data_IF_932362170029
#
_entry.id   IF_932362170029
#
_cell.length_a   1.000
_cell.length_b   1.000
_cell.length_c   1.000
_cell.angle_alpha   90.00
_cell.angle_beta   90.00
_cell.angle_gamma   90.00
#
_symmetry.space_group_name_H-M   'P 1'
#
loop_
_entity.id
_entity.type
_entity.pdbx_description
1 polymer ?
#
# COMPACT_ATOMS: atom_id res chain seq x y z
N UNK A 1 -33.54 10.36 10.53
CA UNK A 1 -33.59 10.56 11.61
C UNK A 1 -33.35 8.80 12.15
N UNK A 2 -31.97 8.84 11.91
CA UNK A 2 -31.43 7.63 12.59
C UNK A 2 -29.93 8.05 13.01
N UNK A 3 -29.66 7.72 14.65
CA UNK A 3 -28.42 8.30 14.85
C UNK A 3 -27.07 7.80 14.72
N UNK A 4 -26.00 8.10 13.76
CA UNK A 4 -24.92 7.67 13.52
C UNK A 4 -23.98 7.51 15.20
N UNK A 5 -23.93 5.87 15.77
CA UNK A 5 -22.73 6.35 16.71
C UNK A 5 -21.59 5.92 16.52
N UNK A 6 -20.80 7.00 16.94
CA UNK A 6 -19.49 6.97 16.47
C UNK A 6 -18.56 6.27 17.42
N UNK A 7 -17.85 4.76 17.02
CA UNK A 7 -16.89 4.24 17.62
C UNK A 7 -15.57 5.06 17.59
N UNK A 8 -15.18 5.83 18.51
CA UNK A 8 -13.61 6.06 18.57
C UNK A 8 -12.78 5.04 19.02
N UNK A 9 -12.12 4.61 18.50
CA UNK A 9 -10.86 3.51 18.58
C UNK A 9 -9.39 4.37 18.89
N UNK A 10 -9.23 4.12 20.38
CA UNK A 10 -8.02 4.61 20.87
C UNK A 10 -6.85 4.02 19.97
N UNK A 11 -5.77 4.54 18.98
CA UNK A 11 -4.91 4.00 18.90
C UNK A 11 -3.70 4.08 20.15
N UNK A 12 -3.31 3.00 20.52
CA UNK A 12 -2.24 3.24 21.54
C UNK A 12 -0.47 3.23 20.90
N UNK A 13 -0.24 4.40 20.49
CA UNK A 13 1.15 4.90 19.98
C UNK A 13 2.13 4.97 21.43
N UNK A 14 3.52 4.19 21.39
CA UNK A 14 4.18 4.16 22.29
C UNK A 14 5.32 4.98 22.04
N UNK A 15 5.04 5.80 22.66
CA UNK A 15 6.04 7.35 22.51
C UNK A 15 6.96 6.97 23.66
N UNK A 16 8.39 7.11 23.22
CA UNK A 16 9.65 6.59 23.93
C UNK A 16 10.20 8.09 24.14
N UNK A 17 9.74 8.56 25.42
CA UNK A 17 10.78 9.49 26.41
C UNK A 17 11.87 9.51 26.27
N UNK A 18 12.83 10.08 26.17
CA UNK A 18 14.24 10.27 26.01
C UNK A 18 14.66 10.70 27.68
N UNK A 19 14.08 10.46 29.12
CA UNK A 19 14.71 11.23 30.61
C UNK A 19 16.20 10.46 30.88
N UNK A 20 16.89 11.96 30.34
CA UNK A 20 18.45 11.57 30.70
C UNK A 20 18.76 12.01 32.72
N UNK A 21 18.85 10.84 33.33
CA UNK A 21 19.16 10.72 34.99
C UNK A 21 20.48 10.08 35.03
N UNK A 22 21.08 10.38 35.64
CA UNK A 22 22.98 9.68 35.93
C UNK A 22 22.34 8.39 37.07
N UNK A 23 23.54 8.06 36.74
CA UNK A 23 24.14 6.40 37.52
C UNK A 23 24.07 6.53 39.05
N UNK A 24 23.25 5.57 39.75
CA UNK A 24 23.76 5.28 41.03
C UNK A 24 23.41 3.81 41.32
N UNK A 25 24.59 3.52 41.64
CA UNK A 25 24.59 1.58 42.78
C UNK A 25 23.24 1.30 43.37
N UNK A 26 23.16 0.29 42.82
CA UNK A 26 22.60 -0.84 44.11
C UNK A 26 22.05 -2.27 43.79
N UNK A 27 22.76 -3.37 44.32
CA UNK A 27 22.89 -4.52 44.32
C UNK A 27 21.39 -5.21 44.15
N UNK A 28 21.51 -6.39 44.05
CA UNK A 28 20.25 -8.11 44.29
C UNK A 28 18.83 -7.48 44.38
N UNK A 29 18.37 -8.64 43.28
CA UNK A 29 17.68 -9.45 43.81
C UNK A 29 17.27 -10.20 42.45
N UNK A 30 17.30 -11.65 42.42
CA UNK A 30 17.22 -12.17 41.12
C UNK A 30 15.46 -12.29 41.44
N UNK A 31 14.61 -11.91 40.06
CA UNK A 31 13.17 -12.85 40.28
C UNK A 31 12.83 -13.06 38.65
N UNK A 32 12.74 -14.40 38.52
CA UNK A 32 12.25 -15.08 37.16
C UNK A 32 11.01 -14.53 36.52
N UNK A 33 11.44 -13.92 35.54
CA UNK A 33 11.02 -13.75 34.42
C UNK A 33 10.99 -14.65 33.43
N UNK A 34 10.61 -15.84 33.22
CA UNK A 34 10.93 -16.64 31.98
C UNK A 34 10.44 -15.68 30.60
N UNK A 35 10.57 -15.23 29.73
CA UNK A 35 10.55 -15.52 28.27
C UNK A 35 10.19 -16.45 27.72
N UNK A 36 8.85 -16.57 27.07
CA UNK A 36 8.34 -17.79 26.67
C UNK A 36 9.40 -17.86 24.86
N UNK A 37 10.84 -18.76 25.54
CA UNK A 37 11.23 -19.24 24.77
C UNK A 37 10.62 -20.02 23.51
N UNK A 38 10.76 -19.61 22.50
CA UNK A 38 10.09 -20.32 20.79
C UNK A 38 11.21 -20.84 20.88
N UNK A 39 10.51 -23.03 21.18
CA UNK A 39 11.40 -23.89 21.11
C UNK A 39 11.56 -24.34 19.65
N UNK A 40 11.90 -23.38 18.66
CA UNK A 40 11.86 -23.54 17.13
C UNK A 40 12.84 -25.38 16.83
N UNK A 41 12.42 -26.14 17.22
CA UNK A 41 13.25 -27.43 16.91
C UNK A 41 12.00 -28.28 17.03
N UNK A 42 10.94 -28.38 17.18
CA UNK A 42 9.69 -29.59 17.14
C UNK A 42 10.37 -29.63 15.96
N UNK A 43 10.12 -31.01 15.85
CA UNK A 43 10.50 -32.39 14.56
C UNK A 43 9.08 -32.35 14.40
N UNK A 44 8.39 -32.39 13.11
CA UNK A 44 7.06 -32.98 12.59
C UNK A 44 6.51 -33.81 13.98
N UNK A 45 5.34 -33.96 13.87
CA UNK A 45 4.97 -34.63 14.93
C UNK A 45 4.87 -35.97 14.27
N UNK A 46 5.00 -37.15 14.73
CA UNK A 46 5.07 -38.67 14.51
C UNK A 46 3.82 -38.94 13.17
N UNK A 47 2.84 -38.45 13.71
CA UNK A 47 1.49 -38.05 12.84
C UNK A 47 0.94 -36.90 13.03
N UNK A 48 0.35 -36.36 11.74
CA UNK A 48 -0.12 -35.08 12.14
C UNK A 48 -1.72 -34.77 12.89
N UNK A 49 -2.01 -34.25 13.40
CA UNK A 49 -3.18 -34.09 14.26
C UNK A 49 -4.31 -33.84 13.29
N UNK A 50 -5.67 -34.06 13.71
CA UNK A 50 -6.61 -34.11 13.19
C UNK A 50 -7.35 -32.56 13.16
N UNK A 51 -7.63 -31.68 12.31
CA UNK A 51 -7.82 -30.06 12.32
C UNK A 51 -9.46 -30.06 12.40
N UNK A 52 -10.14 -29.73 13.59
CA UNK A 52 -11.40 -29.51 13.61
C UNK A 52 -11.81 -28.17 14.31
N UNK A 53 -12.88 -27.22 13.81
CA UNK A 53 -13.13 -26.60 14.23
C UNK A 53 -12.59 -24.80 13.66
N UNK A 54 -12.83 -23.97 14.07
CA UNK A 54 -12.67 -22.69 13.25
C UNK A 54 -11.28 -22.24 13.86
N UNK A 55 -10.41 -21.47 12.98
CA UNK A 55 -9.43 -21.21 12.61
C UNK A 55 -9.04 -19.44 12.12
N UNK A 56 -8.08 -19.05 12.92
CA UNK A 56 -7.78 -17.39 12.08
C UNK A 56 -6.60 -17.72 11.35
N UNK A 57 -6.55 -17.26 9.89
CA UNK A 57 -5.68 -17.02 9.09
C UNK A 57 -5.09 -15.98 8.44
N UNK A 58 -3.96 -15.39 8.75
CA UNK A 58 -3.35 -14.36 7.95
C UNK A 58 -2.77 -14.96 6.61
N UNK A 59 -3.17 -14.20 5.39
CA UNK A 59 -2.79 -14.36 4.38
C UNK A 59 -1.95 -13.45 3.97
N UNK A 60 -0.69 -13.67 3.46
CA UNK A 60 0.49 -12.75 3.40
C UNK A 60 0.15 -12.41 1.78
N UNK A 61 0.24 -11.19 1.19
CA UNK A 61 -0.24 -11.30 -0.40
C UNK A 61 1.35 -11.00 -0.96
N UNK A 62 1.88 -11.67 -1.39
CA UNK A 62 2.77 -11.93 -1.93
C UNK A 62 3.85 -10.50 -3.32
N UNK A 63 2.96 -10.29 -3.91
CA UNK A 63 2.47 -8.86 -5.07
C UNK A 63 3.01 -8.05 -4.19
N UNK A 64 1.81 -7.91 -3.37
CA UNK A 64 1.87 -6.62 -1.88
C UNK A 64 2.50 -6.26 -0.77
N UNK A 65 3.44 -5.77 -0.72
CA UNK A 65 4.29 -5.99 0.17
C UNK A 65 3.92 -4.94 1.54
N UNK A 66 3.98 -6.88 2.37
CA UNK A 66 3.67 -6.66 4.39
C UNK A 66 2.09 -6.85 4.09
N UNK A 67 0.92 -6.80 2.49
CA UNK A 67 -0.35 -7.21 2.86
C UNK A 67 -0.81 -7.83 3.34
N UNK A 68 -1.14 -7.74 4.81
CA UNK A 68 -1.90 -9.31 5.20
C UNK A 68 -3.40 -8.86 5.01
N UNK A 69 -3.88 -10.11 4.95
CA UNK A 69 -5.51 -10.10 4.34
C UNK A 69 -5.67 -11.54 5.64
N UNK A 70 -6.50 -10.62 6.39
CA UNK A 70 -7.63 -12.03 7.43
C UNK A 70 -8.34 -12.91 7.11
N UNK A 71 -8.30 -13.84 7.32
CA UNK A 71 -9.19 -15.38 6.90
C UNK A 71 -9.57 -15.67 8.16
N UNK A 72 -10.89 -16.37 8.24
CA UNK A 72 -11.27 -17.63 9.24
C UNK A 72 -11.15 -18.79 8.14
N UNK A 73 -10.46 -19.43 8.75
CA UNK A 73 -11.08 -21.22 7.87
C UNK A 73 -11.49 -22.14 9.25
N UNK A 74 -12.85 -22.68 8.75
CA UNK A 74 -13.09 -23.85 9.51
C UNK A 74 -13.10 -25.27 8.79
N UNK A 75 -12.50 -25.86 9.61
CA UNK A 75 -12.15 -27.36 9.37
C UNK A 75 -12.53 -28.93 9.92
N UNK A 76 -13.01 -29.87 8.93
CA UNK A 76 -13.43 -30.50 9.76
C UNK A 76 -12.81 -31.81 8.76
N UNK A 77 -11.97 -32.74 9.87
CA UNK A 77 -11.34 -33.63 9.42
C UNK A 77 -11.66 -35.03 9.97
N UNK A 78 -11.45 -36.41 9.30
CA UNK A 78 -11.73 -37.83 9.75
C UNK A 78 -10.23 -38.70 9.37
N UNK A 79 -10.20 -39.80 9.86
CA UNK A 79 -9.32 -40.34 9.79
C UNK A 79 -9.93 -42.18 9.50
N UNK A 80 -9.61 -42.73 8.64
CA UNK A 80 -10.34 -43.88 8.42
C UNK A 80 -9.63 -45.35 9.22
N UNK A 81 -10.03 -46.43 9.01
CA UNK A 81 -9.60 -47.99 9.72
C UNK A 81 -8.64 -47.91 9.11
N UNK A 82 -8.01 -47.19 8.19
CA UNK A 82 -6.51 -47.89 7.92
C UNK A 82 -5.65 -46.41 7.95
N UNK A 83 -5.57 -45.63 8.58
CA UNK A 83 -4.83 -44.73 9.20
C UNK A 83 -4.92 -43.00 8.34
N UNK A 84 -5.69 -43.05 6.96
CA UNK A 84 -5.44 -42.07 6.79
C UNK A 84 -6.38 -41.27 6.78
N UNK A 85 -5.80 -40.00 6.46
CA UNK A 85 -6.54 -38.68 6.87
C UNK A 85 -6.58 -37.84 5.91
N UNK A 86 -7.73 -37.21 5.76
CA UNK A 86 -9.17 -36.38 5.26
C UNK A 86 -9.63 -35.12 5.57
N UNK A 87 -8.88 -34.07 5.04
CA UNK A 87 -9.97 -32.62 5.38
C UNK A 87 -11.47 -33.17 4.88
N UNK A 88 -11.77 -33.67 5.13
CA UNK A 88 -13.74 -33.84 4.74
C UNK A 88 -14.34 -32.51 4.35
N UNK A 89 -14.21 -31.51 5.03
CA UNK A 89 -14.60 -30.09 4.60
C UNK A 89 -13.25 -29.36 5.09
N UNK A 90 -13.42 -28.13 4.32
CA UNK A 90 -12.66 -26.52 4.95
C UNK A 90 -13.48 -25.40 4.04
N UNK A 91 -14.22 -24.74 4.88
CA UNK A 91 -14.43 -22.98 4.81
C UNK A 91 -14.05 -22.18 4.71
N UNK A 92 -13.88 -21.39 3.44
CA UNK A 92 -13.55 -20.14 4.07
C UNK A 92 -14.03 -18.57 3.99
N UNK A 93 -13.92 -17.72 4.99
CA UNK A 93 -14.39 -16.69 5.09
C UNK A 93 -13.31 -15.53 5.07
N UNK A 94 -13.35 -14.24 4.75
CA UNK A 94 -13.13 -13.25 5.02
C UNK A 94 -13.26 -12.79 6.43
N UNK A 95 -12.35 -12.22 7.35
CA UNK A 95 -12.38 -11.73 8.36
C UNK A 95 -11.48 -10.05 8.73
N UNK A 96 -12.35 -9.19 9.56
CA UNK A 96 -11.77 -8.21 9.34
C UNK A 96 -11.12 -7.47 10.93
N UNK A 97 -10.21 -6.76 11.45
CA UNK A 97 -9.47 -6.54 12.61
C UNK A 97 -10.35 -6.40 13.53
N UNK A 98 -11.67 -6.04 13.54
CA UNK A 98 -12.90 -6.05 14.45
C UNK A 98 -13.49 -7.09 14.86
N UNK A 99 -13.06 -8.41 14.09
CA UNK A 99 -13.40 -9.27 14.52
C UNK A 99 -14.63 -9.85 13.44
N UNK A 100 -15.34 -8.97 12.89
CA UNK A 100 -15.97 -9.31 11.82
C UNK A 100 -15.99 -10.23 10.90
N UNK A 101 -17.02 -11.44 10.53
CA UNK A 101 -16.85 -12.79 9.68
C UNK A 101 -17.77 -12.34 8.62
N UNK A 102 -16.86 -12.54 7.56
CA UNK A 102 -18.18 -12.47 6.33
C UNK A 102 -19.00 -14.12 6.00
N UNK A 103 -20.30 -14.02 5.05
CA UNK A 103 -20.35 -15.40 4.87
C UNK A 103 -19.32 -16.09 4.07
N UNK A 104 -19.84 -17.64 4.37
CA UNK A 104 -19.00 -18.32 3.16
C UNK A 104 -18.20 -17.85 2.39
N UNK A 105 -17.18 -17.90 1.71
CA UNK A 105 -16.65 -17.16 0.37
C UNK A 105 -16.34 -18.89 -0.44
N UNK A 106 -15.94 -19.86 0.36
CA UNK A 106 -15.73 -20.74 -0.28
C UNK A 106 -15.68 -22.16 0.71
N UNK A 107 -16.24 -23.02 0.00
CA UNK A 107 -16.07 -24.49 0.49
C UNK A 107 -15.16 -25.59 -0.32
N UNK A 108 -14.07 -26.23 0.46
CA UNK A 108 -13.47 -27.38 -0.90
C UNK A 108 -13.83 -28.68 0.72
N UNK A 109 -13.32 -29.56 -0.19
CA UNK A 109 -13.30 -30.98 0.82
C UNK A 109 -12.83 -32.03 -0.32
N UNK A 110 -12.58 -33.58 0.67
CA UNK A 110 -12.45 -34.24 0.04
C UNK A 110 -10.49 -34.38 -0.03
N UNK A 111 -10.05 -33.65 0.81
CA UNK A 111 -8.61 -33.43 0.75
C UNK A 111 -8.03 -34.46 1.45
N UNK A 112 -7.23 -35.25 0.96
CA UNK A 112 -5.71 -36.26 1.51
C UNK A 112 -5.01 -35.23 2.37
N UNK A 113 -4.34 -35.66 3.04
CA UNK A 113 -3.23 -35.40 4.01
C UNK A 113 -2.53 -36.31 4.42
N UNK A 114 -0.97 -36.12 3.68
CA UNK A 114 -0.12 -37.00 3.66
C UNK A 114 0.20 -37.66 5.27
N UNK A 115 1.30 -38.34 5.50
CA UNK A 115 1.99 -38.86 6.68
C UNK A 115 2.78 -37.77 7.38
N UNK A 116 3.13 -36.93 6.55
CA UNK A 116 3.98 -35.23 6.80
C UNK A 116 2.61 -34.76 7.06
N UNK A 117 2.02 -34.43 7.15
CA UNK A 117 0.46 -33.39 7.12
C UNK A 117 0.61 -32.79 6.33
N UNK A 118 1.20 -32.82 4.96
CA UNK A 118 1.04 -31.78 3.60
C UNK A 118 -0.40 -31.85 3.13
N UNK A 119 -1.27 -30.96 2.66
CA UNK A 119 -2.42 -31.54 2.24
C UNK A 119 -1.91 -30.08 1.27
N UNK A 120 -3.23 -30.01 0.22
CA UNK A 120 -3.27 -29.16 -0.93
C UNK A 120 -4.45 -28.72 -1.19
N UNK A 121 -5.25 -27.27 -0.41
CA UNK A 121 -6.85 -26.82 -1.13
C UNK A 121 -6.58 -26.04 -1.85
N UNK A 122 -7.03 -26.66 -3.13
CA UNK A 122 -7.51 -25.88 -4.88
C UNK A 122 -9.12 -25.21 -4.34
N UNK A 123 -8.96 -23.67 -4.07
CA UNK A 123 -10.20 -23.15 -4.10
C UNK A 123 -11.04 -22.54 -4.92
N UNK A 124 -12.16 -22.57 -5.41
CA UNK A 124 -12.49 -22.24 -6.24
C UNK A 124 -13.11 -20.71 -6.76
N UNK A 125 -13.15 -20.23 -7.63
CA UNK A 125 -13.32 -19.16 -7.87
C UNK A 125 -14.07 -18.01 -6.78
N UNK A 126 -13.54 -17.42 -5.99
CA UNK A 126 -14.63 -16.84 -4.96
C UNK A 126 -14.40 -15.25 -5.04
N UNK A 127 -14.49 -14.31 -4.64
CA UNK A 127 -14.81 -12.65 -4.40
C UNK A 127 -14.85 -12.87 -2.82
N UNK A 128 -14.08 -11.78 -2.52
CA UNK A 128 -13.43 -10.96 -1.37
C UNK A 128 -14.46 -10.08 -1.41
N UNK A 129 -15.25 -9.94 -0.28
CA UNK A 129 -15.86 -8.59 -0.65
C UNK A 129 -15.53 -7.20 -0.34
N UNK A 130 -16.25 -5.88 -0.92
CA UNK A 130 -15.21 -4.80 -0.44
C UNK A 130 -15.58 -4.62 0.91
N UNK A 131 -15.94 -5.15 1.57
CA UNK A 131 -16.12 -4.65 3.50
C UNK A 131 -14.71 -5.33 4.10
N UNK A 132 -14.09 -6.60 3.25
CA UNK A 132 -13.08 -7.40 3.92
C UNK A 132 -12.07 -7.11 2.97
N UNK A 133 -11.63 -6.17 1.89
CA UNK A 133 -11.23 -5.90 0.66
C UNK A 133 -9.91 -5.11 1.24
N UNK A 134 -8.98 -5.13 0.91
CA UNK A 134 -8.05 -3.66 0.90
C UNK A 134 -8.96 -2.25 -0.05
N UNK A 135 -8.88 -2.89 -1.18
CA UNK A 135 -9.14 -2.27 -2.47
C UNK A 135 -10.43 -1.08 -2.31
N UNK A 136 -11.23 -1.41 -0.97
CA UNK A 136 -12.45 -0.78 -1.32
C UNK A 136 -13.76 -1.46 -2.59
N UNK A 137 -13.29 -2.70 -2.94
CA UNK A 137 -13.97 -2.97 -4.12
C UNK A 137 -13.93 -4.22 -3.86
N UNK A 138 -14.72 -4.86 -4.66
CA UNK A 138 -14.77 -6.58 -4.69
C UNK A 138 -13.64 -7.16 -4.80
N UNK A 139 -13.28 -8.21 -4.73
CA UNK A 139 -12.07 -8.65 -5.72
C UNK A 139 -11.77 -10.42 -5.92
N UNK A 140 -12.14 -10.65 -6.97
CA UNK A 140 -11.86 -12.30 -7.36
C UNK A 140 -11.05 -12.80 -7.58
N UNK A 141 -10.74 -13.94 -6.58
CA UNK A 141 -9.67 -14.64 -6.43
C UNK A 141 -9.51 -15.76 -6.68
N UNK A 142 -8.66 -16.66 -7.40
CA UNK A 142 -8.50 -18.01 -7.91
C UNK A 142 -7.54 -18.62 -7.52
N UNK A 143 -7.32 -19.40 -6.06
CA UNK A 143 -6.01 -19.73 -5.48
C UNK A 143 -5.54 -21.44 -4.68
N UNK A 144 -5.12 -21.84 -5.15
CA UNK A 144 -4.18 -23.21 -4.55
C UNK A 144 -3.49 -22.89 -2.82
N UNK A 145 -4.14 -22.99 -1.94
CA UNK A 145 -3.37 -23.47 -0.43
C UNK A 145 -2.52 -24.71 -0.27
N UNK A 146 -1.32 -24.55 -0.51
CA UNK A 146 -0.29 -25.42 -0.10
C UNK A 146 0.07 -25.42 1.15
N UNK A 147 0.00 -26.63 2.39
CA UNK A 147 0.18 -26.28 3.47
C UNK A 147 0.65 -27.83 4.30
N UNK A 148 1.11 -27.42 5.49
CA UNK A 148 1.45 -28.09 6.14
C UNK A 148 0.73 -28.39 7.68
N UNK A 149 0.09 -29.13 8.30
CA UNK A 149 -0.13 -29.17 9.80
C UNK A 149 1.11 -29.39 10.19
N UNK A 150 1.53 -28.26 11.24
CA UNK A 150 2.48 -28.38 11.97
C UNK A 150 2.17 -28.56 13.73
N UNK A 151 1.01 -28.67 13.92
CA UNK A 151 0.16 -29.04 15.74
C UNK A 151 -1.25 -29.00 15.06
N UNK A 152 -1.81 -29.52 16.50
CA UNK A 152 -3.28 -29.17 16.37
C UNK A 152 -3.74 -27.50 16.62
N UNK A 153 -3.13 -26.37 16.39
CA UNK A 153 -3.79 -25.96 17.03
C UNK A 153 -2.29 -24.31 15.31
N UNK A 154 -1.99 -25.35 14.40
CA UNK A 154 -1.07 -24.76 13.33
C UNK A 154 -0.79 -25.30 12.51
N UNK A 155 -1.28 -24.37 11.35
CA UNK A 155 -0.76 -25.29 10.12
C UNK A 155 -0.33 -23.88 9.20
N UNK A 156 0.59 -23.93 8.32
CA UNK A 156 1.04 -22.79 7.51
C UNK A 156 1.90 -24.04 6.31
N UNK A 157 1.92 -22.66 5.26
CA UNK A 157 2.17 -23.07 3.51
C UNK A 157 2.52 -22.02 2.82
N UNK A 158 1.76 -21.75 1.57
CA UNK A 158 2.34 -20.97 0.28
C UNK A 158 0.97 -21.30 -0.34
N UNK A 159 0.69 -20.11 -0.89
CA UNK A 159 -0.07 -19.66 -1.68
C UNK A 159 0.08 -19.22 -3.06
N UNK A 160 -1.18 -19.95 -4.00
CA UNK A 160 -0.38 -19.94 -5.23
C UNK A 160 -1.95 -19.66 -6.32
N UNK A 161 -1.94 -18.90 -7.60
CA UNK A 161 -3.08 -18.68 -7.97
C UNK A 161 -2.80 -17.34 -8.55
N UNK A 162 -3.73 -16.38 -8.44
CA UNK A 162 -4.73 -15.42 -9.04
C UNK A 162 -5.35 -14.41 -8.65
N UNK A 163 -5.51 -13.43 -8.61
CA UNK A 163 -6.06 -12.24 -8.14
C UNK A 163 -6.91 -11.64 -9.85
N UNK A 164 -7.82 -12.22 -9.82
CA UNK A 164 -8.62 -12.21 -11.22
C UNK A 164 -8.85 -10.69 -11.68
N UNK A 165 -9.46 -10.20 -10.41
CA UNK A 165 -9.87 -8.42 -10.77
C UNK A 165 -8.64 -7.97 -11.14
N UNK A 166 -7.27 -7.91 -10.86
CA UNK A 166 -6.38 -7.36 -11.44
C UNK A 166 -4.87 -8.13 -12.63
N UNK A 167 -5.49 -9.47 -12.78
CA UNK A 167 -5.10 -10.14 -13.41
C UNK A 167 -3.08 -10.25 -12.58
N UNK A 168 -3.47 -10.33 -11.46
CA UNK A 168 -2.14 -10.60 -10.42
C UNK A 168 -1.96 -12.14 -9.76
N UNK A 169 -0.40 -12.23 -10.74
CA UNK A 169 -0.33 -13.59 -9.85
C UNK A 169 -0.15 -13.59 -8.58
N UNK A 170 -0.20 -14.72 -7.67
CA UNK A 170 -0.12 -14.76 -6.03
C UNK A 170 0.79 -15.76 -5.67
N UNK A 171 2.22 -14.97 -6.82
CA UNK A 171 3.37 -16.36 -6.50
C UNK A 171 3.81 -15.46 -5.36
N UNK A 172 5.04 -15.77 -4.22
CA UNK A 172 5.70 -15.62 -2.71
C UNK A 172 4.77 -15.39 -2.26
N UNK A 173 2.64 -15.38 -2.13
CA UNK A 173 2.61 -15.37 -1.09
C UNK A 173 2.32 -16.70 -0.34
N UNK A 174 2.44 -16.60 1.14
CA UNK A 174 2.07 -17.50 2.54
C UNK A 174 0.60 -17.53 3.37
N UNK A 175 -0.01 -18.32 3.78
CA UNK A 175 -0.63 -18.00 5.49
C UNK A 175 0.04 -19.05 6.39
N UNK A 176 -0.14 -18.32 7.31
CA UNK A 176 -0.11 -18.85 8.83
C UNK A 176 -1.64 -18.95 8.91
N UNK A 177 -1.82 -19.71 9.75
CA UNK A 177 -3.32 -20.34 10.92
C UNK A 177 -3.90 -20.93 12.39
N UNK A 178 -3.61 -20.29 12.97
CA UNK A 178 -3.88 -20.51 14.22
C UNK A 178 -5.45 -20.81 14.94
N UNK A 179 -5.50 -21.20 15.88
CA UNK A 179 -6.76 -21.82 16.49
C UNK A 179 -7.64 -20.00 16.77
N UNK A 180 -9.17 -20.23 16.44
CA UNK A 180 -9.65 -19.24 16.37
C UNK A 180 -9.94 -18.71 18.25
N UNK A 181 -9.44 -17.27 18.53
CA UNK A 181 -9.73 -17.10 19.81
C UNK A 181 -10.66 -15.53 20.19
N UNK A 182 -11.19 -15.34 18.82
CA UNK A 182 -12.01 -14.26 18.68
C UNK A 182 -10.89 -13.09 18.07
N UNK A 183 -9.64 -13.37 18.16
CA UNK A 183 -8.49 -12.08 17.77
C UNK A 183 -8.06 -12.85 16.37
N UNK A 184 -7.86 -11.85 15.26
CA UNK A 184 -6.86 -11.92 14.43
C UNK A 184 -5.97 -11.10 14.42
N UNK A 185 -5.36 -9.91 15.50
CA UNK A 185 -4.47 -9.45 15.45
C UNK A 185 -3.28 -10.67 16.28
N UNK A 186 -2.34 -10.41 15.16
CA UNK A 186 -0.82 -11.36 15.62
C UNK A 186 -1.28 -12.97 14.94
N UNK A 187 -2.18 -13.27 14.38
CA UNK A 187 -2.24 -14.88 13.48
C UNK A 187 -0.96 -14.20 12.77
N UNK A 188 0.23 -15.56 12.40
CA UNK A 188 1.17 -15.78 11.43
C UNK A 188 0.51 -15.47 9.90
N UNK A 189 1.18 -14.95 9.27
CA UNK A 189 1.03 -14.94 7.91
C UNK A 189 2.02 -15.80 6.70
N UNK A 190 2.66 -16.86 7.84
CA UNK A 190 3.65 -18.09 7.10
C UNK A 190 4.28 -18.64 7.67
N UNK A 191 4.77 -19.75 7.14
CA UNK A 191 5.75 -20.88 8.50
C UNK A 191 6.52 -19.89 9.13
N UNK A 192 7.76 -20.17 10.14
CA UNK A 192 8.57 -19.87 11.02
C UNK A 192 9.48 -19.56 9.93
N UNK A 193 10.23 -18.26 10.30
CA UNK A 193 11.36 -17.92 9.04
C UNK A 193 11.25 -17.58 7.72
N UNK A 194 9.58 -17.15 7.32
CA UNK A 194 9.52 -16.09 6.47
C UNK A 194 8.38 -15.37 7.05
N UNK A 195 9.43 -14.60 8.08
CA UNK A 195 9.23 -13.09 8.24
C UNK A 195 9.78 -11.92 7.08
N UNK A 196 8.94 -11.10 7.24
CA UNK A 196 9.13 -10.24 6.44
C UNK A 196 10.56 -9.22 6.76
N UNK A 197 11.07 -8.74 5.67
CA UNK A 197 12.59 -7.78 6.92
C UNK A 197 11.82 -6.47 5.92
N UNK A 198 12.34 -5.70 7.02
CA UNK A 198 11.78 -3.77 6.87
C UNK A 198 12.87 -4.06 5.27
N UNK A 199 11.76 -2.57 4.73
CA UNK A 199 13.35 -2.26 3.13
C UNK A 199 14.06 -1.58 4.78
N UNK A 200 15.55 -1.84 3.79
CA UNK A 200 16.58 -0.83 4.37
C UNK A 200 16.80 -0.09 3.60
N UNK A 201 16.65 1.32 3.54
CA UNK A 201 16.95 2.72 3.28
C UNK A 201 18.42 2.84 2.37
N UNK A 202 18.56 3.03 1.27
CA UNK A 202 19.82 3.61 0.85
C UNK A 202 20.82 4.84 1.66
N UNK A 203 22.06 3.95 1.43
CA UNK A 203 22.94 4.92 2.40
C UNK A 203 24.21 5.72 1.63
N UNK A 204 24.40 5.37 0.55
CA UNK A 204 25.44 5.81 -0.47
C UNK A 204 24.88 5.95 -1.82
N UNK A 205 24.32 7.29 -2.11
CA UNK A 205 23.67 7.58 -3.44
C UNK A 205 24.45 7.41 -4.34
N UNK A 206 23.94 6.83 -5.58
CA UNK A 206 25.01 6.53 -6.98
C UNK A 206 24.75 8.21 -7.33
N UNK A 207 25.56 8.34 -8.70
CA UNK A 207 25.65 10.06 -9.25
C UNK A 207 24.12 9.76 -10.25
N UNK A 208 23.34 10.65 -9.99
CA UNK A 208 22.53 10.76 -10.45
C UNK A 208 22.40 12.29 -11.56
N UNK A 209 22.26 11.61 -13.07
CA UNK A 209 22.36 12.53 -14.54
C UNK A 209 21.14 12.53 -14.79
N UNK A 210 20.95 13.72 -15.64
CA UNK A 210 19.38 13.81 -16.44
C UNK A 210 19.75 13.24 -17.73
N UNK A 211 18.20 12.54 -17.93
CA UNK A 211 17.82 11.59 -18.86
C UNK A 211 17.94 9.98 -17.94
N UNK A 212 17.58 9.09 -18.76
CA UNK A 212 17.18 8.16 -18.20
C UNK A 212 18.19 6.86 -17.67
N UNK A 213 18.07 6.25 -16.81
CA UNK A 213 19.37 5.27 -16.16
C UNK A 213 18.28 4.01 -15.48
N UNK A 214 18.85 2.94 -15.63
CA UNK A 214 18.88 1.97 -15.12
C UNK A 214 18.96 1.50 -14.14
N UNK A 215 19.82 2.00 -12.83
CA UNK A 215 20.58 1.22 -11.85
C UNK A 215 20.47 2.03 -10.49
N UNK A 216 19.47 2.60 -10.40
CA UNK A 216 19.02 3.29 -9.01
C UNK A 216 19.13 1.80 -8.19
N UNK A 217 19.57 1.97 -6.81
CA UNK A 217 19.58 0.63 -6.07
C UNK A 217 18.77 1.29 -5.02
N UNK A 218 17.94 0.95 -4.81
CA UNK A 218 16.80 0.64 -3.82
C UNK A 218 16.11 -0.06 -3.77
N UNK A 219 16.24 -0.68 -2.28
CA UNK A 219 15.60 -1.79 -2.25
C UNK A 219 16.68 -2.83 -2.63
N UNK A 220 15.79 -4.07 -3.09
CA UNK A 220 16.33 -5.52 -3.25
C UNK A 220 16.48 -5.57 -4.94
N UNK A 221 15.78 -4.67 -5.58
CA UNK A 221 16.41 -4.25 -7.10
C UNK A 221 16.79 -3.49 -7.67
N UNK A 222 17.27 -2.63 -8.65
CA UNK A 222 17.79 -1.87 -9.33
C UNK A 222 16.24 -1.26 -10.09
N UNK A 223 16.35 -0.18 -10.00
CA UNK A 223 15.06 1.09 -10.26
C UNK A 223 15.61 1.44 -11.58
N UNK A 224 14.71 1.56 -12.53
CA UNK A 224 14.73 2.57 -13.86
C UNK A 224 14.26 3.92 -13.05
N UNK A 225 14.65 4.91 -13.46
CA UNK A 225 14.09 6.84 -13.80
C UNK A 225 14.57 7.35 -14.45
N UNK A 226 13.61 8.37 -15.07
CA UNK A 226 14.35 9.57 -16.20
C UNK A 226 14.44 10.71 -14.91
N UNK A 227 15.03 11.85 -15.31
CA UNK A 227 15.76 13.01 -14.62
C UNK A 227 15.46 13.76 -15.71
N UNK A 228 14.52 15.36 -15.51
CA UNK A 228 14.70 16.13 -16.19
C UNK A 228 14.97 17.58 -15.37
N UNK A 229 15.39 18.28 -15.88
CA UNK A 229 16.49 19.33 -15.00
C UNK A 229 15.42 20.80 -16.09
N UNK A 230 15.05 21.92 -15.37
CA UNK A 230 14.57 22.83 -16.12
C UNK A 230 15.12 23.59 -16.76
N UNK A 231 14.50 24.39 -18.05
CA UNK A 231 16.02 25.33 -18.87
C UNK A 231 16.47 26.34 -17.63
N UNK A 232 17.57 26.29 -17.51
CA UNK A 232 18.37 27.49 -17.31
C UNK A 232 19.26 26.83 -15.46
N UNK A 233 18.55 25.86 -15.03
CA UNK A 233 19.05 25.25 -14.25
C UNK A 233 20.98 25.40 -13.56
N UNK A 234 21.18 25.58 -12.99
CA UNK A 234 22.39 26.12 -12.35
C UNK A 234 22.63 25.23 -11.57
N UNK A 235 21.75 25.14 -10.34
CA UNK A 235 21.91 25.06 -8.66
C UNK A 235 22.35 26.16 -7.90
N UNK A 236 22.38 27.28 -8.38
CA UNK A 236 22.60 28.37 -7.72
C UNK A 236 21.29 28.97 -6.36
N UNK A 237 20.08 28.43 -7.17
CA UNK A 237 19.28 28.60 -6.25
C UNK A 237 18.58 27.16 -5.51
N UNK A 238 17.46 27.53 -4.77
CA UNK A 238 16.45 26.07 -3.96
C UNK A 238 15.39 26.13 -5.22
N UNK A 239 15.05 24.79 -5.68
CA UNK A 239 14.59 24.15 -6.78
C UNK A 239 13.60 23.56 -6.45
N UNK A 240 12.38 23.54 -6.78
CA UNK A 240 10.81 22.32 -7.13
C UNK A 240 11.56 20.95 -7.18
N UNK A 241 11.07 20.06 -6.33
CA UNK A 241 11.06 18.73 -7.09
C UNK A 241 9.73 17.99 -7.26
N UNK A 242 9.58 17.82 -8.45
CA UNK A 242 8.37 16.74 -8.74
C UNK A 242 8.48 15.37 -9.07
N UNK A 243 7.92 14.43 -8.29
CA UNK A 243 8.02 12.91 -8.80
C UNK A 243 6.87 12.77 -9.43
N UNK A 244 6.94 11.79 -10.46
CA UNK A 244 5.64 11.27 -11.35
C UNK A 244 5.84 10.05 -11.45
N UNK A 245 4.58 9.30 -11.51
CA UNK A 245 4.23 8.34 -11.30
C UNK A 245 3.65 7.81 -11.97
N UNK A 246 3.64 7.06 -13.56
CA UNK A 246 2.78 6.07 -14.32
C UNK A 246 1.75 5.26 -13.64
N UNK A 247 0.95 4.96 -15.11
CA UNK A 247 -0.25 4.20 -14.69
C UNK A 247 0.14 2.54 -14.43
N UNK A 248 -0.84 1.65 -13.84
CA UNK A 248 -0.67 0.24 -14.37
C UNK A 248 -0.49 0.10 -15.84
N UNK A 249 0.89 -1.51 -15.95
CA UNK A 249 1.53 -1.52 -17.06
C UNK A 249 2.28 -0.31 -18.15
N UNK A 250 1.78 0.82 -17.72
CA UNK A 250 2.63 2.33 -18.42
C UNK A 250 4.03 1.97 -18.46
N UNK A 251 4.76 2.97 -18.42
CA UNK A 251 6.44 3.19 -18.34
C UNK A 251 6.35 4.88 -18.21
N UNK A 252 8.09 5.28 -17.59
CA UNK A 252 8.34 6.26 -18.06
C UNK A 252 8.05 6.97 -19.21
N UNK A 253 8.56 6.52 -20.28
CA UNK A 253 8.39 7.31 -21.19
C UNK A 253 6.94 7.73 -21.98
N UNK A 254 6.00 6.66 -21.66
CA UNK A 254 4.18 6.66 -21.75
C UNK A 254 3.70 8.40 -21.12
N UNK A 255 4.63 8.37 -19.61
CA UNK A 255 4.08 9.92 -18.35
C UNK A 255 4.65 10.61 -18.84
N UNK A 256 5.82 10.76 -19.31
CA UNK A 256 6.52 12.25 -19.71
C UNK A 256 6.33 12.56 -21.05
N UNK A 257 5.76 11.98 -21.90
CA UNK A 257 5.50 11.89 -23.42
C UNK A 257 3.81 12.13 -22.87
N UNK A 258 3.50 12.57 -22.17
CA UNK A 258 1.76 13.17 -22.10
C UNK A 258 2.68 14.91 -22.46
N UNK A 259 1.80 15.63 -23.18
CA UNK A 259 1.43 16.73 -23.75
C UNK A 259 1.75 17.59 -23.11
N UNK A 260 2.32 18.90 -23.00
CA UNK A 260 2.93 19.86 -22.36
C UNK A 260 3.58 19.38 -20.68
N UNK A 261 3.51 18.28 -19.99
CA UNK A 261 4.08 18.00 -18.91
C UNK A 261 5.84 18.66 -18.50
N UNK A 262 6.32 18.53 -19.37
CA UNK A 262 7.93 18.44 -19.38
C UNK A 262 7.99 20.10 -19.77
N UNK A 263 7.16 20.29 -20.89
CA UNK A 263 6.97 21.94 -20.65
C UNK A 263 6.57 22.73 -19.52
N UNK A 264 5.80 22.61 -18.99
CA UNK A 264 5.36 23.37 -18.05
C UNK A 264 6.00 23.28 -16.71
N UNK A 265 6.70 21.93 -16.54
CA UNK A 265 7.39 21.92 -15.57
C UNK A 265 8.78 22.62 -15.82
N UNK A 266 9.69 23.29 -16.77
CA UNK A 266 10.57 23.60 -16.86
C UNK A 266 10.14 25.06 -16.95
N UNK A 267 8.75 25.70 -17.67
CA UNK A 267 8.33 26.82 -17.47
C UNK A 267 7.91 27.30 -15.68
N UNK A 268 7.94 26.33 -14.88
CA UNK A 268 7.51 26.75 -13.35
C UNK A 268 8.75 26.44 -13.11
N UNK A 269 9.88 26.33 -13.38
CA UNK A 269 11.25 25.83 -12.60
C UNK A 269 11.28 24.51 -11.61
N UNK A 270 10.60 23.47 -11.92
CA UNK A 270 10.30 22.02 -11.18
C UNK A 270 11.71 21.30 -12.14
N UNK A 271 12.37 20.33 -11.25
CA UNK A 271 12.86 19.16 -11.79
C UNK A 271 11.69 18.06 -11.24
N UNK A 272 12.36 17.57 -12.66
CA UNK A 272 11.04 16.22 -12.69
C UNK A 272 12.40 14.89 -12.45
N UNK A 273 11.50 14.10 -11.77
CA UNK A 273 11.73 12.61 -11.79
C UNK A 273 10.83 11.28 -11.51
N UNK A 274 10.93 10.55 -12.77
CA UNK A 274 10.22 10.02 -13.30
C UNK A 274 10.62 8.26 -12.83
N UNK A 275 10.18 7.63 -11.38
CA UNK A 275 11.07 5.92 -11.88
C UNK A 275 9.71 5.25 -12.10
N UNK A 276 10.49 3.94 -12.36
CA UNK A 276 9.48 2.94 -13.05
C UNK A 276 9.04 2.01 -12.34
N UNK A 277 7.86 1.70 -12.43
CA UNK A 277 7.35 0.40 -11.10
C UNK A 277 8.09 -0.41 -11.50
N UNK A 278 7.83 -1.31 -10.32
CA UNK A 278 7.97 -2.83 -10.25
C UNK A 278 7.33 -3.74 -11.49
N UNK A 279 7.80 -4.94 -12.01
CA UNK A 279 7.27 -6.23 -12.66
C UNK A 279 6.63 -6.43 -11.60
N UNK A 280 5.32 -6.80 -11.20
CA UNK A 280 4.19 -7.35 -10.33
C UNK A 280 3.38 -8.30 -11.51
N UNK A 281 3.30 -9.82 -10.87
CA UNK A 281 2.56 -10.57 -12.05
C UNK A 281 2.62 -10.39 -13.24
N UNK A 282 4.27 -10.55 -14.06
CA UNK A 282 4.03 -9.48 -15.52
C UNK A 282 3.90 -8.56 -16.13
N UNK A 283 3.11 -7.60 -14.74
CA UNK A 283 2.83 -6.44 -14.73
C UNK A 283 3.21 -4.69 -14.34
N UNK A 284 4.29 -3.78 -14.81
CA UNK A 284 4.77 -3.12 -14.26
C UNK A 284 3.79 -1.97 -13.48
N UNK A 285 3.84 -2.41 -11.87
CA UNK A 285 2.95 -1.47 -10.85
C UNK A 285 3.60 -1.43 -9.50
N UNK A 286 2.84 -0.22 -9.19
CA UNK A 286 2.89 0.06 -7.69
C UNK A 286 2.60 -0.60 -6.64
N UNK A 287 2.77 -0.39 -5.73
CA UNK A 287 2.56 -0.84 -4.34
C UNK A 287 1.27 0.33 -3.70
N UNK A 288 0.30 0.58 -3.62
CA UNK A 288 -0.67 1.50 -2.91
C UNK A 288 -1.01 0.97 -1.45
N UNK A 289 -1.10 -0.33 -1.22
CA UNK A 289 -1.75 -0.53 -0.28
C UNK A 289 -0.72 -1.25 0.53
N UNK A 290 0.88 -2.01 0.21
CA UNK A 290 1.60 -2.64 1.14
C UNK A 290 1.72 -1.56 2.51
N UNK A 291 2.12 -2.31 3.98
CA UNK A 291 2.55 -1.95 4.67
C UNK A 291 3.69 -0.46 4.86
N UNK A 292 3.84 0.24 4.92
CA UNK A 292 5.58 1.51 4.70
C UNK A 292 6.35 0.79 5.01
N UNK A 293 6.61 -0.22 6.27
CA UNK A 293 7.66 -0.77 7.01
C UNK A 293 8.47 -1.65 5.66
N UNK A 294 7.70 -2.32 4.62
CA UNK A 294 8.24 -3.04 4.27
C UNK A 294 7.95 -3.12 2.34
N UNK A 295 7.17 -1.58 2.13
CA UNK A 295 6.59 -1.40 0.63
C UNK A 295 8.26 -0.73 0.37
N UNK A 296 8.60 -1.50 -1.46
CA UNK A 296 9.86 -1.13 -1.90
C UNK A 296 9.35 0.16 -2.63
N UNK A 297 8.00 0.75 -2.99
CA UNK A 297 7.82 1.93 -3.57
C UNK A 297 8.02 2.77 -2.85
N UNK A 298 7.40 2.74 -2.01
CA UNK A 298 7.62 4.08 -0.24
C UNK A 298 8.88 4.42 -0.26
N UNK A 299 9.75 2.85 0.46
CA UNK A 299 11.17 3.46 -0.11
C UNK A 299 12.26 4.05 -0.82
N UNK A 300 11.66 3.64 -2.04
CA UNK A 300 12.16 4.35 -3.26
C UNK A 300 11.93 5.83 -3.52
N UNK A 301 10.93 6.25 -3.33
CA UNK A 301 10.09 7.72 -2.97
C UNK A 301 11.51 8.30 -2.52
N UNK A 302 11.51 7.90 -0.98
CA UNK A 302 11.95 8.51 0.02
C UNK A 302 13.97 7.92 -0.35
N UNK A 303 14.22 7.18 -1.04
CA UNK A 303 15.82 7.20 -1.33
C UNK A 303 15.84 8.23 -2.63
N UNK A 304 14.97 8.45 -3.37
CA UNK A 304 15.07 9.16 -4.19
C UNK A 304 15.16 10.61 -4.04
N UNK A 305 13.82 11.18 -3.44
CA UNK A 305 13.98 12.55 -2.45
C UNK A 305 15.52 12.83 -1.98
N UNK A 306 15.65 11.54 -0.99
CA UNK A 306 17.16 12.34 -0.56
C UNK A 306 18.49 12.14 -1.22
N UNK A 307 18.08 11.19 -2.09
CA UNK A 307 19.46 11.41 -3.21
C UNK A 307 19.24 12.42 -4.06
N UNK A 308 18.26 13.28 -4.56
CA UNK A 308 18.08 14.28 -5.22
C UNK A 308 18.59 15.60 -4.31
N UNK A 309 18.11 15.47 -2.98
CA UNK A 309 18.52 16.71 -2.17
C UNK A 309 19.75 16.86 -1.71
N UNK A 310 21.11 15.16 -1.85
CA UNK A 310 22.68 15.50 -2.15
C UNK A 310 23.05 15.91 -2.72
N UNK A 311 22.40 15.76 -3.83
CA UNK A 311 23.19 16.40 -5.25
C UNK A 311 22.74 17.53 -6.38
N UNK A 312 21.51 18.05 -5.89
CA UNK A 312 20.83 19.42 -6.83
C UNK A 312 20.42 20.24 -5.30
N UNK A 313 20.27 21.07 -5.66
CA UNK A 313 19.69 22.48 -4.46
C UNK A 313 18.30 22.52 -4.59
N UNK A 314 17.74 21.25 -4.23
CA UNK A 314 16.56 21.09 -3.79
C UNK A 314 15.71 21.82 -3.21
N UNK A 315 14.50 22.18 -3.12
CA UNK A 315 13.82 23.34 -2.09
C UNK A 315 12.99 22.07 -1.16
N UNK A 316 13.68 21.77 0.20
CA UNK A 316 12.91 21.06 0.74
C UNK A 316 11.18 21.35 1.21
N UNK A 317 10.78 22.57 1.44
CA UNK A 317 9.50 23.10 1.23
C UNK A 317 8.82 23.16 -0.07
N UNK A 318 9.38 22.25 -1.19
CA UNK A 318 8.37 22.34 -2.78
C UNK A 318 8.82 20.66 -2.90
N UNK A 319 9.02 19.82 -2.12
CA UNK A 319 8.96 18.21 -2.66
C UNK A 319 7.45 18.04 -3.37
N UNK A 320 7.15 17.66 -4.51
CA UNK A 320 5.54 17.27 -4.95
C UNK A 320 5.44 16.47 -5.47
N UNK A 321 4.32 15.69 -5.35
CA UNK A 321 3.82 14.38 -6.16
C UNK A 321 3.04 14.60 -7.09
N UNK A 322 3.02 13.69 -7.82
CA UNK A 322 1.89 13.40 -9.28
C UNK A 322 2.20 12.09 -9.89
N UNK A 323 0.58 11.63 -10.23
CA UNK A 323 0.72 10.65 -11.37
C UNK A 323 -0.36 10.36 -11.76
N UNK A 324 -0.89 8.82 -12.71
CA UNK A 324 -2.01 8.81 -13.00
C UNK A 324 -2.47 7.34 -12.60
N UNK A 325 -3.77 7.89 -12.74
CA UNK A 325 -4.25 5.66 -12.60
C UNK A 325 -3.70 5.14 -11.19
N UNK A 326 -3.19 4.08 -11.05
CA UNK A 326 -2.58 3.36 -9.67
C UNK A 326 -1.22 4.55 -9.51
N UNK A 327 -0.45 5.44 -10.51
CA UNK A 327 0.49 6.13 -10.24
C UNK A 327 -0.54 7.40 -9.48
N UNK A 328 -1.52 7.97 -9.71
CA UNK A 328 -2.52 8.88 -8.87
C UNK A 328 -2.92 8.08 -7.35
N UNK A 329 -3.10 6.53 -7.85
CA UNK A 329 -3.46 5.99 -6.28
C UNK A 329 -2.39 6.34 -4.83
N UNK A 330 -1.20 5.78 -5.82
CA UNK A 330 0.21 6.06 -4.96
C UNK A 330 0.81 7.23 -4.81
N UNK A 331 0.08 8.27 -5.32
CA UNK A 331 0.23 9.52 -5.11
C UNK A 331 -0.35 9.72 -4.11
N UNK A 332 -1.81 9.11 -3.66
CA UNK A 332 -2.83 9.50 -2.56
C UNK A 332 -2.16 8.56 -1.93
N UNK A 333 -1.48 7.14 -1.41
CA UNK A 333 -0.84 6.57 -0.45
C UNK A 333 -0.08 7.70 -0.01
N UNK A 334 1.20 8.14 -1.32
CA UNK A 334 2.44 8.87 -0.43
C UNK A 334 1.62 10.39 0.35
N UNK A 335 0.93 10.52 -0.11
CA UNK A 335 -0.12 11.94 0.76
C UNK A 335 -0.03 11.32 2.26
N UNK A 336 -0.71 10.14 2.43
CA UNK A 336 -1.20 9.40 3.65
C UNK A 336 0.06 8.94 4.57
N UNK A 337 1.49 8.78 3.99
CA UNK A 337 2.29 8.07 4.48
C UNK A 337 3.87 8.87 4.37
N UNK A 338 3.52 10.41 3.86
CA UNK A 338 4.75 11.47 3.98
C UNK A 338 4.06 12.64 3.75
N UNK A 339 3.14 12.76 4.23
CA UNK A 339 2.69 14.41 4.36
C UNK A 339 3.71 15.27 4.97
N UNK A 340 4.46 14.66 5.81
CA UNK A 340 6.06 15.18 6.52
C UNK A 340 7.05 16.15 5.51
N UNK A 341 6.91 15.37 4.23
CA UNK A 341 7.75 15.37 2.95
C UNK A 341 7.26 16.13 1.86
N UNK A 342 5.76 15.87 1.35
CA UNK A 342 5.04 16.14 0.25
C UNK A 342 4.84 18.01 1.04
N UNK A 343 5.24 18.75 -0.05
CA UNK A 343 4.62 20.15 -0.30
C UNK A 343 2.80 19.91 -0.17
N UNK A 344 2.83 19.83 -1.55
CA UNK A 344 1.35 19.34 -2.43
C UNK A 344 1.60 18.45 -3.48
N UNK A 345 0.15 18.38 -3.80
CA UNK A 345 0.36 16.80 -4.37
C UNK A 345 -1.35 17.03 -5.81
N UNK A 346 -0.58 16.29 -6.91
CA UNK A 346 -1.71 16.52 -7.88
C UNK A 346 -2.06 14.86 -7.99
N UNK A 347 -2.84 14.48 -8.03
CA UNK A 347 -3.18 12.72 -8.67
C UNK A 347 -4.40 13.24 -10.04
N UNK A 348 -3.81 12.22 -10.90
CA UNK A 348 -4.75 12.31 -11.72
C UNK A 348 -5.70 11.24 -11.91
N UNK A 349 -6.90 10.91 -12.07
CA UNK A 349 -7.25 9.83 -12.28
C UNK A 349 -7.41 8.79 -11.13
N UNK A 350 -6.90 9.26 -10.06
CA UNK A 350 -6.21 8.35 -8.74
C UNK A 350 -7.50 8.25 -7.77
N UNK A 351 -6.44 8.32 -6.43
CA UNK A 351 -7.32 8.07 -5.56
C UNK A 351 -6.97 7.53 -4.54
N UNK A 352 -7.58 7.21 -3.30
CA UNK A 352 -7.09 6.34 -1.95
C UNK A 352 -7.74 5.04 -1.71
N UNK A 353 -7.67 3.83 -1.57
CA UNK A 353 -7.73 2.82 -1.18
C UNK A 353 -7.95 2.93 0.20
N UNK A 354 -8.77 2.01 1.04
CA UNK A 354 -9.34 1.73 2.44
C UNK A 354 -7.95 1.48 2.83
N UNK A 355 -6.97 2.12 3.91
CA UNK A 355 -6.28 2.49 4.66
C UNK A 355 -6.40 3.05 5.63
N UNK A 356 -5.74 2.41 6.55
CA UNK A 356 -5.32 3.29 8.31
C UNK A 356 -4.69 4.36 7.90
N UNK A 357 -5.42 5.54 8.35
CA UNK A 357 -4.68 6.50 7.79
C UNK A 357 -5.28 7.82 8.92
N UNK A 358 -4.29 8.45 9.43
CA UNK A 358 -4.76 9.15 10.37
C UNK A 358 -2.84 10.07 11.24
N UNK A 359 -3.22 11.26 11.35
CA UNK A 359 -2.51 12.60 11.48
C UNK A 359 -1.60 13.03 10.74
N UNK A 360 -2.25 12.77 9.38
CA UNK A 360 -0.95 13.42 8.08
C UNK A 360 -1.03 15.20 8.40
N UNK A 361 -0.18 15.41 8.26
CA UNK A 361 0.55 17.34 8.07
C UNK A 361 -0.83 17.03 6.77
N UNK A 362 -0.99 18.65 6.99
CA UNK A 362 -2.03 19.23 6.13
C UNK A 362 -0.80 19.62 4.28
N UNK A 363 -1.58 18.46 3.60
CA UNK A 363 -0.87 18.66 2.16
C UNK A 363 -1.83 19.27 1.29
N UNK A 364 -2.11 20.55 0.68
CA UNK A 364 -2.58 20.92 -0.38
C UNK A 364 -2.87 19.84 -1.37
N UNK A 365 -4.19 19.16 -1.99
CA UNK A 365 -4.36 18.65 -3.20
C UNK A 365 -5.07 19.20 -3.90
N UNK A 366 -4.89 18.91 -5.69
CA UNK A 366 -5.49 18.81 -6.53
C UNK A 366 -5.68 17.55 -7.13
N UNK A 367 -6.85 17.09 -7.14
CA UNK A 367 -7.35 15.69 -7.43
C UNK A 367 -8.46 15.74 -8.76
N UNK A 368 -8.05 15.26 -9.36
CA UNK A 368 -8.79 15.02 -10.96
C UNK A 368 -9.28 14.37 -11.26
N UNK A 369 -10.20 14.18 -11.66
CA UNK A 369 -11.21 12.70 -11.95
C UNK A 369 -11.88 12.69 -13.39
N UNK A 370 -11.97 11.78 -13.96
CA UNK A 370 -12.79 11.76 -15.41
C UNK A 370 -14.71 11.30 -15.38
N UNK A 371 -15.22 11.71 -14.18
CA UNK A 371 -16.17 11.75 -13.99
C UNK A 371 -16.48 10.45 -13.64
N UNK A 372 -18.15 10.23 -13.64
CA UNK A 372 -18.72 8.47 -13.03
C UNK A 372 -18.06 7.54 -13.83
N UNK A 373 -18.02 8.12 -15.39
CA UNK A 373 -17.44 6.72 -16.32
C UNK A 373 -15.89 6.58 -16.22
N UNK A 374 -15.01 6.92 -14.79
CA UNK A 374 -13.99 7.22 -14.93
C UNK A 374 -13.67 5.54 -14.51
N UNK A 375 -13.93 4.43 -14.94
CA UNK A 375 -13.73 3.01 -14.58
C UNK A 375 -12.39 2.44 -15.25
N UNK A 376 -11.59 1.66 -14.81
CA UNK A 376 -10.60 0.72 -15.62
C UNK A 376 -10.16 -0.39 -14.64
N UNK A 377 -10.28 -1.56 -14.94
CA UNK A 377 -9.59 -3.23 -14.14
C UNK A 377 -10.64 -3.31 -13.32
N UNK A 378 -11.93 -2.42 -13.57
CA UNK A 378 -13.18 -2.76 -12.73
C UNK A 378 -12.95 -2.19 -11.20
N UNK A 379 -12.19 -1.10 -11.71
CA UNK A 379 -11.83 0.07 -10.61
C UNK A 379 -12.65 1.15 -10.78
N UNK A 380 -13.60 2.06 -10.28
CA UNK A 380 -14.10 2.95 -9.81
C UNK A 380 -13.28 4.63 -9.35
N UNK A 381 -12.79 5.10 -10.41
CA UNK A 381 -11.53 6.01 -10.10
C UNK A 381 -12.85 7.61 -9.50
N UNK A 382 -13.85 7.59 -9.86
CA UNK A 382 -14.76 8.88 -9.05
C UNK A 382 -14.88 8.14 -7.60
N UNK A 383 -15.29 6.85 -7.17
CA UNK A 383 -15.41 6.85 -5.74
C UNK A 383 -13.98 6.63 -5.17
N UNK A 384 -12.68 6.43 -5.49
CA UNK A 384 -11.76 6.53 -4.95
C UNK A 384 -11.02 7.84 -4.90
N UNK A 385 -11.56 8.63 -5.91
CA UNK A 385 -10.66 10.44 -5.69
C UNK A 385 -11.65 11.11 -4.86
N UNK A 386 -13.51 10.63 -4.96
CA UNK A 386 -14.06 11.18 -3.64
C UNK A 386 -13.75 10.45 -2.55
N UNK A 387 -13.42 9.49 -1.68
CA UNK A 387 -12.85 8.88 -0.72
C UNK A 387 -11.74 9.36 -0.29
N UNK A 388 -10.69 9.87 -1.37
CA UNK A 388 -9.46 10.64 -1.18
C UNK A 388 -9.80 12.28 -0.53
N UNK A 389 -10.58 12.82 -1.28
CA UNK A 389 -11.28 14.03 -0.97
C UNK A 389 -11.87 14.01 0.37
N UNK A 390 -12.90 13.13 0.91
CA UNK A 390 -13.27 13.30 2.30
C UNK A 390 -12.28 13.11 3.03
N UNK A 391 -11.29 12.03 2.91
CA UNK A 391 -10.05 11.84 4.02
C UNK A 391 -9.22 13.38 4.24
N UNK A 392 -8.99 13.83 3.02
CA UNK A 392 -8.29 14.83 2.87
C UNK A 392 -8.92 16.05 3.81
N UNK A 393 -10.18 16.49 3.96
CA UNK A 393 -11.15 17.35 4.23
C UNK A 393 -11.55 17.01 5.44
N UNK A 394 -11.56 15.59 6.04
CA UNK A 394 -11.57 14.97 7.18
C UNK A 394 -10.00 15.39 8.25
N UNK A 395 -9.14 15.77 7.69
CA UNK A 395 -7.77 16.13 8.24
C UNK A 395 -7.09 17.70 7.55
N UNK A 396 -8.08 18.44 7.32
CA UNK A 396 -8.14 19.76 7.12
C UNK A 396 -6.97 20.43 6.09
N UNK A 397 -6.87 19.33 5.43
CA UNK A 397 -6.36 19.78 3.99
C UNK A 397 -6.66 20.53 2.97
N UNK A 398 -6.03 21.40 2.35
CA UNK A 398 -6.70 22.14 1.28
C UNK A 398 -7.15 20.91 0.09
N UNK A 399 -8.41 21.66 -0.52
CA UNK A 399 -8.25 20.39 -1.80
C UNK A 399 -8.99 21.34 -3.16
N UNK A 400 -8.29 21.25 -4.00
CA UNK A 400 -9.29 21.61 -5.68
C UNK A 400 -9.60 20.49 -6.12
N UNK A 401 -11.11 20.18 -6.52
CA UNK A 401 -11.59 18.81 -7.32
C UNK A 401 -11.61 19.18 -8.73
N UNK A 402 -11.17 18.60 -9.68
CA UNK A 402 -11.15 18.68 -11.34
C UNK A 402 -12.02 17.55 -11.78
N UNK A 403 -13.28 17.58 -12.30
CA UNK A 403 -14.12 16.57 -12.88
C UNK A 403 -14.11 16.90 -14.06
N UNK A 404 -13.03 16.54 -14.88
CA UNK A 404 -13.01 16.50 -16.70
C UNK A 404 -14.22 15.61 -17.54
N UNK A 405 -14.49 15.20 -16.46
CA UNK A 405 -15.91 14.12 -17.49
C UNK A 405 -15.08 13.30 -18.52
N UNK A 406 -14.24 13.14 -18.96
CA UNK A 406 -13.99 12.33 -19.77
C UNK A 406 -13.17 10.71 -19.93
N UNK A 407 -13.92 10.15 -18.62
CA UNK A 407 -13.54 8.83 -18.40
C UNK A 407 -12.32 8.66 -18.07
N UNK A 408 -11.42 7.28 -17.73
CA UNK A 408 -10.18 6.70 -17.41
C UNK A 408 -9.25 7.61 -18.08
N UNK A 409 -9.20 8.88 -18.27
CA UNK A 409 -7.78 9.30 -19.09
C UNK A 409 -7.17 10.54 -18.39
N UNK A 410 -6.10 10.65 -18.75
CA UNK A 410 -5.40 11.74 -18.49
C UNK A 410 -5.37 13.29 -19.34
N UNK A 411 -6.20 14.11 -18.45
CA UNK A 411 -6.45 15.46 -19.02
C UNK A 411 -5.27 16.30 -18.93
N UNK A 412 -4.73 16.44 -19.96
CA UNK A 412 -3.13 16.76 -20.45
C UNK A 412 -3.49 18.53 -20.37
N UNK A 413 -4.48 18.58 -20.58
CA UNK A 413 -4.47 20.40 -20.84
C UNK A 413 -4.63 21.03 -19.35
N UNK A 414 -4.36 20.17 -17.97
CA UNK A 414 -4.63 20.57 -16.65
C UNK A 414 -3.03 20.76 -16.66
N UNK A 415 -2.59 20.00 -16.89
CA UNK A 415 -0.84 20.53 -16.64
C UNK A 415 -0.51 21.59 -16.58
N UNK A 416 -0.93 22.62 -16.75
CA UNK A 416 0.06 24.33 -16.56
C UNK A 416 -0.94 24.52 -15.18
N UNK A 417 -2.25 24.23 -15.20
CA UNK A 417 -3.00 23.83 -13.79
C UNK A 417 -2.28 23.54 -12.43
N UNK A 418 -2.30 22.41 -12.96
CA UNK A 418 -1.47 21.16 -11.76
C UNK A 418 -0.22 21.58 -11.51
N UNK A 419 1.03 22.21 -12.33
CA UNK A 419 2.53 22.67 -12.17
C UNK A 419 2.19 24.06 -11.34
N UNK A 420 1.23 25.01 -11.76
CA UNK A 420 0.86 26.35 -10.95
C UNK A 420 0.66 26.24 -9.45
N UNK A 421 -0.42 25.22 -9.27
CA UNK A 421 -0.90 24.44 -7.99
C UNK A 421 0.37 24.31 -7.04
N UNK A 422 1.20 23.43 -7.85
CA UNK A 422 2.33 23.13 -7.27
C UNK A 422 3.24 23.98 -6.66
N UNK A 423 3.45 24.93 -7.99
CA UNK A 423 4.28 26.06 -7.23
C UNK A 423 3.70 27.60 -6.19
N UNK A 424 2.47 27.03 -6.11
CA UNK A 424 1.64 27.97 -5.54
C UNK A 424 1.66 27.58 -3.51
N UNK A 425 1.74 26.21 -3.55
CA UNK A 425 1.58 25.99 -2.48
C UNK A 425 2.77 24.81 -1.97
N UNK A 426 3.85 25.77 -1.84
CA UNK A 426 4.66 25.56 -0.28
C UNK A 426 4.59 24.82 0.40
N UNK A 427 5.29 23.71 1.46
CA UNK A 427 5.08 23.68 2.51
C UNK A 427 4.97 24.66 3.42
N UNK A 428 3.70 24.89 4.30
CA UNK A 428 3.72 26.33 5.55
C UNK A 428 3.80 27.59 4.74
N UNK A 429 3.27 27.42 3.62
CA UNK A 429 2.81 28.45 2.77
C UNK A 429 1.69 29.21 3.68
N UNK A 430 1.69 30.52 4.23
CA UNK A 430 0.94 31.64 4.76
C UNK A 430 0.49 32.84 4.28
N UNK A 431 -0.35 33.49 3.70
CA UNK A 431 -1.54 32.80 3.48
C UNK A 431 -1.88 31.69 2.73
N UNK A 432 -2.89 30.60 2.69
CA UNK A 432 -2.91 29.45 2.05
C UNK A 432 -3.62 29.67 0.68
N UNK A 433 -2.91 29.68 -0.57
CA UNK A 433 -3.46 30.31 -1.95
C UNK A 433 -4.77 29.45 -2.19
N UNK A 434 -5.53 30.82 -2.50
CA UNK A 434 -7.24 30.08 -2.92
C UNK A 434 -8.03 29.65 -1.75
N UNK A 435 -7.68 30.09 -0.43
CA UNK A 435 -8.29 29.39 0.56
C UNK A 435 -9.64 30.39 0.54
N UNK A 436 -9.93 31.30 0.15
CA UNK A 436 -11.11 32.71 -0.03
C UNK A 436 -12.26 31.88 -0.79
N UNK A 437 -11.79 30.91 -1.15
CA UNK A 437 -13.39 29.67 -1.89
C UNK A 437 -12.64 30.38 -3.82
N UNK A 438 -11.97 31.10 -4.27
CA UNK A 438 -12.52 31.28 -5.97
C UNK A 438 -10.77 30.81 -6.54
N UNK A 439 -10.62 30.04 -7.15
CA UNK A 439 -9.83 29.65 -8.23
C UNK A 439 -9.35 30.82 -8.62
N UNK A 440 -8.29 30.96 -9.40
CA UNK A 440 -8.08 32.20 -11.27
C UNK A 440 -8.76 31.69 -11.78
N UNK A 441 -9.17 32.94 -12.63
CA UNK A 441 -10.29 33.03 -13.78
C UNK A 441 -9.60 31.98 -14.59
N UNK A 442 -8.32 31.57 -14.73
CA UNK A 442 -7.97 30.64 -15.54
C UNK A 442 -7.97 29.10 -15.71
N UNK A 443 -8.32 28.93 -14.69
CA UNK A 443 -8.62 27.44 -13.93
C UNK A 443 -10.16 26.74 -14.99
N UNK A 444 -9.71 25.70 -15.05
CA UNK A 444 -11.15 25.27 -16.47
C UNK A 444 -12.67 25.07 -15.07
N UNK A 445 -13.18 25.31 -15.64
CA UNK A 445 -14.70 25.35 -15.17
C UNK A 445 -15.36 25.09 -14.37
N UNK A 446 -14.50 23.09 -14.37
CA UNK A 446 -14.75 21.98 -14.00
C UNK A 446 -13.73 21.84 -12.63
N UNK A 447 -13.16 22.82 -12.13
CA UNK A 447 -11.97 22.75 -11.71
C UNK A 447 -13.34 23.73 -10.10
N UNK A 448 -12.88 23.34 -8.76
CA UNK A 448 -13.59 23.68 -7.91
C UNK A 448 -12.84 24.03 -6.44
N UNK A 449 -12.67 24.40 -5.71
CA UNK A 449 -12.65 24.60 -4.31
C UNK A 449 -13.33 23.89 -3.38
N UNK A 450 -12.37 22.64 -2.57
CA UNK A 450 -13.85 22.01 -1.78
C UNK A 450 -14.19 22.19 -0.77
N UNK A 451 -15.56 22.64 -0.28
CA UNK A 451 -15.81 23.55 0.78
C UNK A 451 -16.10 22.51 2.06
#
# INVERSE_FOLDING_TARGET
MKAFLLVLVLAWGCAKEKTNTTEEERASSADDTAEPSADDSASPPSEPPLLNGLYSSGFLVGPVSGLVVALQLEFEMSEDEEGNRTVDQVILRAANEAGEVSEDLAIAGGIPVDAAGNMEVDWPLFTLPAAFSPTSGDVDIKSVMSGQIRSEDFVCGEVTGEIVSFEMDLAGSTFGTTRWENRILGTPSGCPGSELEEVSRIVDCPVMGEGRTGDFPSGTTPREYELHLPDGYDGSTPTPLVVVFHGIGSSIEAMLGSENLLDEASRTGHIVIAPQALERGGTAAWDPIGDPAYNLDIALFDDMVFCMSEQYNIDPDRVHVTGMSLGGIFTGTLIATRSDVIASAAPFSGGLFRQKVGGWEPTPTLVSWGGVEDTYYGQNFHDLAALLTERLMEDEHFVISCNHGLGHSLAAELWPYAFRFLMDHPRGVEPLPYAEGSLPEEFPEYCAVVE
#
